data_IF_698999511373
#
_entry.id   IF_698999511373
#
_cell.length_a   1.000
_cell.length_b   1.000
_cell.length_c   1.000
_cell.angle_alpha   90.00
_cell.angle_beta   90.00
_cell.angle_gamma   90.00
#
_symmetry.space_group_name_H-M   'P 1'
#
loop_
_entity.id
_entity.type
_entity.pdbx_description
1 polymer ?
#
# COMPACT_ATOMS: atom_id res chain seq x y z
N UNK A 1 4.15 -9.43 -22.67
CA UNK A 1 4.00 -9.98 -21.21
C UNK A 1 2.59 -10.25 -21.00
N UNK A 2 1.70 -11.39 -21.21
CA UNK A 2 0.51 -11.03 -20.20
C UNK A 2 0.10 -10.47 -18.72
N UNK A 3 -0.52 -9.80 -18.78
CA UNK A 3 -0.81 -9.33 -17.39
C UNK A 3 -1.50 -10.51 -16.49
N UNK A 4 -0.90 -10.66 -15.16
CA UNK A 4 -1.38 -11.64 -14.12
C UNK A 4 -2.70 -11.02 -13.31
N UNK A 5 -3.92 -12.02 -13.87
CA UNK A 5 -5.24 -11.90 -13.05
C UNK A 5 -5.18 -11.46 -11.90
N UNK A 6 -4.74 -12.91 -11.45
CA UNK A 6 -4.71 -13.05 -9.85
C UNK A 6 -3.38 -11.49 -8.92
N UNK A 7 -2.27 -11.50 -10.03
CA UNK A 7 -1.46 -10.17 -9.81
C UNK A 7 -2.25 -9.04 -9.41
N UNK A 8 -2.99 -8.82 -10.42
CA UNK A 8 -4.12 -7.67 -10.77
C UNK A 8 -5.22 -7.60 -9.19
N UNK A 9 -5.66 -8.66 -9.28
CA UNK A 9 -6.75 -8.68 -8.16
C UNK A 9 -5.84 -8.36 -6.79
N UNK A 10 -4.53 -9.49 -6.50
CA UNK A 10 -4.10 -9.00 -4.92
C UNK A 10 -3.60 -7.78 -5.13
N UNK A 11 -3.11 -6.73 -5.70
CA UNK A 11 -2.98 -5.94 -5.97
C UNK A 11 -3.86 -4.66 -5.56
N UNK A 12 -5.22 -4.89 -6.14
CA UNK A 12 -6.28 -4.05 -6.33
C UNK A 12 -6.96 -4.00 -4.68
N UNK A 13 -6.80 -5.74 -4.28
CA UNK A 13 -7.48 -5.30 -2.63
C UNK A 13 -6.57 -4.22 -1.38
N UNK A 14 -5.54 -4.19 -2.07
CA UNK A 14 -4.42 -3.19 -1.52
C UNK A 14 -4.93 -1.62 -2.08
N UNK A 15 -4.84 -1.50 -2.56
CA UNK A 15 -4.86 -0.14 -3.75
C UNK A 15 -6.62 0.44 -3.70
N UNK A 16 -7.72 -0.60 -3.43
CA UNK A 16 -8.95 -0.02 -3.64
C UNK A 16 -9.41 1.05 -2.32
N UNK A 17 -8.77 -0.06 -1.10
CA UNK A 17 -8.58 0.67 0.50
C UNK A 17 -8.26 1.88 0.42
N UNK A 18 -6.84 2.05 0.01
CA UNK A 18 -5.86 2.90 0.48
C UNK A 18 -5.92 4.20 -0.43
N UNK A 19 -6.78 4.12 -1.51
CA UNK A 19 -7.54 5.44 -2.33
C UNK A 19 -8.54 5.60 -1.47
N UNK A 20 -9.52 4.73 -0.91
CA UNK A 20 -11.00 5.26 -0.65
C UNK A 20 -10.23 6.28 0.89
N UNK A 21 -9.41 5.44 1.71
CA UNK A 21 -8.57 6.49 2.89
C UNK A 21 -8.26 7.53 2.60
N UNK A 22 -7.45 7.76 1.57
CA UNK A 22 -6.95 9.44 0.64
C UNK A 22 -8.13 10.00 0.53
N UNK A 23 -8.97 9.42 -0.11
CA UNK A 23 -10.18 10.42 -0.74
C UNK A 23 -11.47 10.21 0.73
N UNK A 24 -11.35 9.45 1.90
CA UNK A 24 -12.30 10.31 2.60
C UNK A 24 -11.13 11.67 3.16
N UNK A 25 -9.89 11.04 3.81
CA UNK A 25 -8.97 12.01 3.94
C UNK A 25 -8.92 13.74 3.25
N UNK A 26 -8.99 13.57 2.01
CA UNK A 26 -9.47 14.63 1.60
C UNK A 26 -10.71 15.30 1.86
N UNK A 27 -12.03 14.36 1.93
CA UNK A 27 -13.13 14.73 2.26
C UNK A 27 -13.33 15.28 3.66
N UNK A 28 -12.11 15.12 5.13
CA UNK A 28 -12.39 15.43 5.90
C UNK A 28 -11.97 16.95 6.23
N UNK A 29 -13.24 17.63 6.68
CA UNK A 29 -12.70 18.77 7.43
C UNK A 29 -11.59 18.78 9.00
N UNK A 30 -11.96 17.84 9.62
CA UNK A 30 -11.06 17.88 11.12
C UNK A 30 -9.91 17.30 10.84
N UNK A 31 -8.76 17.80 11.50
CA UNK A 31 -7.14 18.12 10.67
C UNK A 31 -6.65 16.30 11.96
N UNK A 32 -7.86 15.67 12.90
CA UNK A 32 -7.69 14.69 13.23
C UNK A 32 -8.08 13.53 12.33
N UNK A 33 -9.09 13.09 12.04
CA UNK A 33 -9.80 12.70 10.81
C UNK A 33 -9.16 12.24 10.01
N UNK A 34 -8.60 13.62 9.22
CA UNK A 34 -7.55 13.76 8.02
C UNK A 34 -6.06 12.54 8.42
N UNK A 35 -5.81 12.71 9.05
CA UNK A 35 -4.55 12.15 9.58
C UNK A 35 -4.63 10.71 10.06
N UNK A 36 -6.03 10.42 10.58
CA UNK A 36 -6.56 8.79 10.81
C UNK A 36 -6.20 8.11 9.56
N UNK A 37 -6.84 8.78 8.50
CA UNK A 37 -7.31 7.75 7.22
C UNK A 37 -5.96 8.25 6.58
N UNK A 38 -5.35 9.03 6.69
CA UNK A 38 -4.15 8.72 5.69
C UNK A 38 -3.03 8.05 6.69
N UNK A 39 -3.04 7.49 7.65
CA UNK A 39 -2.46 6.36 7.83
C UNK A 39 -3.15 5.43 8.29
N UNK A 40 -4.41 4.80 8.02
CA UNK A 40 -4.75 3.26 7.97
C UNK A 40 -3.95 2.79 7.17
N UNK A 41 -4.35 3.39 5.87
CA UNK A 41 -3.21 2.15 4.71
C UNK A 41 -1.83 1.87 4.72
N UNK A 42 -1.09 3.31 5.31
CA UNK A 42 0.68 2.49 5.13
C UNK A 42 1.27 3.14 6.99
N UNK A 43 -0.06 3.05 7.75
CA UNK A 43 0.58 3.09 9.13
C UNK A 43 1.19 1.89 9.65
N UNK A 44 0.99 0.98 9.44
CA UNK A 44 1.78 -0.20 9.68
C UNK A 44 2.85 -0.58 8.89
N UNK A 45 2.82 0.14 8.06
CA UNK A 45 4.57 0.21 7.31
C UNK A 45 5.45 1.25 7.68
N UNK A 46 4.80 2.52 8.67
CA UNK A 46 5.28 3.39 8.71
C UNK A 46 6.36 2.82 10.58
N UNK A 47 4.80 2.45 11.44
CA UNK A 47 5.43 1.37 12.29
C UNK A 47 6.82 0.03 12.10
N UNK A 48 6.61 -0.33 10.97
CA UNK A 48 7.91 -1.34 10.63
C UNK A 48 9.02 -0.87 10.62
N UNK A 49 8.91 0.39 9.60
CA UNK A 49 10.34 1.49 9.63
C UNK A 49 10.70 2.14 10.66
N UNK A 50 9.96 2.54 11.85
CA UNK A 50 10.02 3.15 12.78
C UNK A 50 11.13 1.75 13.30
N UNK A 51 10.72 0.73 13.83
CA UNK A 51 10.84 -0.43 14.30
C UNK A 51 12.30 -0.51 14.03
N UNK A 52 13.10 -0.45 12.50
CA UNK A 52 13.79 -0.63 11.50
C UNK A 52 14.77 0.54 11.86
N UNK A 53 14.22 1.51 12.58
CA UNK A 53 15.19 3.24 12.77
C UNK A 53 15.32 3.98 11.39
N UNK A 54 14.51 3.59 10.54
CA UNK A 54 14.37 4.61 9.48
C UNK A 54 13.17 5.81 9.32
N UNK A 55 12.87 6.09 10.60
CA UNK A 55 11.72 7.23 11.43
C UNK A 55 12.80 8.52 10.96
N UNK A 56 13.80 8.86 11.19
CA UNK A 56 14.35 10.17 11.11
C UNK A 56 14.42 10.23 9.45
N UNK A 57 14.53 9.11 8.51
CA UNK A 57 14.29 9.10 7.52
C UNK A 57 13.35 9.73 6.84
N UNK A 58 12.24 9.33 7.22
CA UNK A 58 10.88 9.72 7.24
C UNK A 58 10.37 11.16 7.43
N UNK A 59 10.92 11.97 8.46
CA UNK A 59 10.29 12.80 8.83
C UNK A 59 10.45 14.05 7.96
N UNK A 60 9.73 14.73 7.85
CA UNK A 60 9.42 16.35 6.93
C UNK A 60 9.22 15.66 5.40
N UNK A 61 9.21 14.54 4.98
CA UNK A 61 7.95 13.82 3.82
C UNK A 61 6.90 14.46 4.07
N UNK A 62 6.31 14.87 2.64
CA UNK A 62 4.82 14.95 2.75
C UNK A 62 4.33 13.59 2.34
N UNK A 63 2.89 13.76 2.79
CA UNK A 63 1.88 12.52 2.63
C UNK A 63 1.62 11.44 1.30
N UNK A 64 1.84 12.35 0.43
CA UNK A 64 1.60 11.92 -0.95
C UNK A 64 3.23 10.93 -1.25
N UNK A 65 4.34 11.74 -0.83
CA UNK A 65 5.53 11.33 -0.82
C UNK A 65 5.83 9.54 -0.27
N UNK A 66 5.33 10.03 1.32
CA UNK A 66 5.11 8.38 1.69
C UNK A 66 3.79 7.32 1.17
N UNK A 67 2.76 7.67 0.19
CA UNK A 67 2.15 6.91 -0.05
C UNK A 67 2.83 6.65 -1.29
N UNK A 68 3.46 7.01 -2.24
CA UNK A 68 4.45 6.58 -3.32
C UNK A 68 5.43 5.72 -2.82
N UNK A 69 6.39 5.81 -1.90
CA UNK A 69 7.54 5.14 -1.60
C UNK A 69 7.03 4.21 -0.45
N UNK A 70 5.56 3.83 0.17
CA UNK A 70 5.36 2.80 0.99
C UNK A 70 4.08 2.06 0.06
N UNK A 71 3.84 2.52 -0.14
CA UNK A 71 2.71 2.28 -1.67
C UNK A 71 2.51 1.03 -2.61
N UNK A 72 3.97 1.93 -3.46
CA UNK A 72 4.40 1.33 -4.76
C UNK A 72 5.60 -0.13 -4.84
N UNK A 73 6.00 -0.67 -3.26
CA UNK A 73 6.67 -1.47 -2.57
C UNK A 73 5.78 -2.78 -2.18
N UNK A 74 4.93 -1.94 -1.69
CA UNK A 74 3.78 -3.64 -1.72
C UNK A 74 2.54 -3.84 -2.60
N UNK A 75 2.48 -3.14 -3.55
CA UNK A 75 1.69 -3.36 -4.67
C UNK A 75 2.84 -4.00 -5.48
N UNK A 76 3.93 -3.61 -5.58
CA UNK A 76 4.62 -5.03 -6.39
C UNK A 76 4.87 -6.11 -5.85
N UNK A 77 4.92 -6.19 -4.53
CA UNK A 77 5.07 -7.54 -3.75
C UNK A 77 3.56 -8.17 -3.97
N UNK A 78 2.57 -7.87 -3.53
CA UNK A 78 1.44 -8.54 -4.20
C UNK A 78 1.11 -8.98 -5.53
N UNK A 79 1.43 -8.27 -6.15
CA UNK A 79 1.40 -8.57 -7.93
C UNK A 79 2.30 -9.58 -7.83
N UNK A 80 3.37 -9.46 -7.44
CA UNK A 80 4.16 -11.03 -7.84
C UNK A 80 3.86 -12.04 -6.96
N UNK A 81 3.00 -11.82 -6.33
CA UNK A 81 2.86 -12.84 -5.15
C UNK A 81 1.62 -13.69 -5.94
N UNK A 82 0.94 -12.50 -6.41
CA UNK A 82 -0.33 -13.09 -7.03
C UNK A 82 0.36 -13.72 -8.04
N UNK A 83 0.97 -13.50 -9.19
CA UNK A 83 1.75 -13.71 -10.46
C UNK A 83 2.17 -15.45 -10.24
N UNK A 84 3.18 -15.71 -8.80
CA UNK A 84 3.85 -16.68 -8.55
C UNK A 84 2.63 -17.93 -8.57
N UNK A 85 1.58 -17.07 -7.59
CA UNK A 85 0.84 -18.32 -7.19
C UNK A 85 -0.16 -18.92 -8.06
N UNK A 86 -0.75 -17.92 -9.34
CA UNK A 86 -0.91 -18.69 -10.30
C UNK A 86 -0.56 -19.29 -11.30
N UNK A 87 0.74 -18.84 -11.35
CA UNK A 87 1.83 -19.83 -12.01
C UNK A 87 2.41 -21.49 -11.41
N UNK A 88 2.10 -21.57 -9.75
CA UNK A 88 1.93 -22.73 -8.88
C UNK A 88 0.87 -23.54 -9.40
N UNK A 89 -0.51 -22.88 -9.52
CA UNK A 89 -1.82 -23.35 -9.52
C UNK A 89 -1.75 -23.79 -11.25
N UNK A 90 -1.14 -22.98 -12.04
CA UNK A 90 -1.10 -23.53 -13.16
C UNK A 90 -0.34 -24.55 -13.77
N UNK A 91 0.74 -24.76 -13.44
CA UNK A 91 1.46 -26.14 -12.82
C UNK A 91 0.91 -27.88 -11.89
N UNK A 92 -0.03 -27.48 -10.75
CA UNK A 92 -1.00 -28.85 -10.55
C UNK A 92 -1.95 -29.04 -11.19
N UNK A 93 -2.29 -28.28 -11.78
CA UNK A 93 -3.52 -28.38 -13.25
C UNK A 93 -2.72 -29.47 -14.50
#
# INVERSE_FOLDING_TARGET
>A
MRVSRLGVCFSLIYLVPAIACVALALSSDDSKGRFVFLQLPIGQQLRALHLVGLNESLHGLSWATLYLLLCLPVVVTLYCIGWGLGLLLKRMS
#
